data_IF_455898190586
#
_entry.id   IF_455898190586
#
_cell.length_a   1.000
_cell.length_b   1.000
_cell.length_c   1.000
_cell.angle_alpha   90.00
_cell.angle_beta   90.00
_cell.angle_gamma   90.00
#
_symmetry.space_group_name_H-M   'P 1'
#
loop_
_entity.id
_entity.type
_entity.pdbx_description
1 polymer ?
#
# COMPACT_ATOMS: atom_id res chain seq x y z
N UNK A 1 -17.51 -13.52 2.77
CA UNK A 1 -16.15 -13.22 3.71
C UNK A 1 -15.39 -13.47 2.48
N UNK A 2 -14.83 -11.93 2.36
CA UNK A 2 -14.32 -11.55 1.27
C UNK A 2 -12.64 -11.17 1.27
N UNK A 3 -11.77 -11.71 2.09
CA UNK A 3 -10.38 -11.98 3.12
C UNK A 3 -10.13 -13.39 2.36
N UNK A 4 -9.29 -13.45 1.54
CA UNK A 4 -8.57 -14.78 2.02
C UNK A 4 -7.54 -14.73 3.03
N UNK A 5 -6.63 -16.04 3.30
CA UNK A 5 -5.80 -16.41 4.06
C UNK A 5 -4.40 -15.06 4.37
N UNK A 6 -4.30 -14.78 3.12
CA UNK A 6 -3.54 -13.76 3.15
C UNK A 6 -3.35 -12.19 2.59
N UNK A 7 -4.83 -11.57 2.61
CA UNK A 7 -5.52 -10.30 2.37
C UNK A 7 -4.76 -9.60 3.65
N UNK A 8 -4.46 -8.28 2.96
CA UNK A 8 -3.29 -7.44 3.57
C UNK A 8 -4.97 -6.06 4.47
N UNK A 9 -5.26 -5.87 5.24
CA UNK A 9 -6.67 -5.14 5.65
C UNK A 9 -5.60 -3.86 6.22
N UNK A 10 -5.87 -2.48 5.27
CA UNK A 10 -5.39 -1.26 5.41
C UNK A 10 -6.63 -0.63 5.88
N UNK A 11 -6.24 0.26 7.24
CA UNK A 11 -7.39 0.90 7.97
C UNK A 11 -7.38 2.31 7.97
N UNK A 12 -8.25 3.26 7.20
CA UNK A 12 -8.26 4.66 6.81
C UNK A 12 -9.31 5.30 7.70
N UNK A 13 -8.97 6.06 8.97
CA UNK A 13 -9.89 6.95 9.68
C UNK A 13 -10.51 7.90 9.19
N UNK A 14 -12.10 7.23 8.34
CA UNK A 14 -12.60 8.73 7.60
C UNK A 14 -13.20 9.04 8.54
N UNK A 15 -13.78 10.36 7.99
CA UNK A 15 -14.37 11.40 8.56
C UNK A 15 -15.70 11.31 8.99
N UNK A 16 -16.70 10.08 8.01
CA UNK A 16 -17.68 9.94 7.88
C UNK A 16 -18.30 9.08 9.38
N UNK A 17 -19.77 8.70 9.52
CA UNK A 17 -20.10 8.29 10.23
C UNK A 17 -20.58 6.91 9.69
N UNK A 18 -20.32 6.29 8.81
CA UNK A 18 -20.25 5.47 8.13
C UNK A 18 -19.12 4.15 7.51
N UNK A 19 -19.43 2.97 8.45
CA UNK A 19 -17.94 2.13 7.75
C UNK A 19 -18.15 1.83 6.52
N UNK A 20 -17.35 2.45 5.28
CA UNK A 20 -16.88 2.11 4.17
C UNK A 20 -16.27 0.84 4.04
N UNK A 21 -16.01 -0.06 3.16
CA UNK A 21 -15.01 -1.44 2.95
C UNK A 21 -15.31 -1.37 1.27
N UNK A 22 -13.77 -1.03 1.13
CA UNK A 22 -12.99 -0.95 -0.40
C UNK A 22 -12.33 -2.04 -0.41
N UNK A 23 -12.53 -3.28 -1.00
CA UNK A 23 -11.77 -4.28 -1.26
C UNK A 23 -10.75 -4.37 -2.78
N UNK A 24 -10.01 -3.77 -2.91
CA UNK A 24 -8.53 -3.40 -3.67
C UNK A 24 -7.54 -4.47 -4.08
N UNK A 25 -8.11 -5.34 -5.42
CA UNK A 25 -6.83 -6.29 -6.22
C UNK A 25 -5.57 -6.05 -5.95
N UNK A 26 -4.77 -5.68 -4.81
CA UNK A 26 -3.65 -5.40 -5.05
C UNK A 26 -2.07 -6.36 -4.64
N UNK A 27 -0.61 -6.24 -4.47
CA UNK A 27 0.28 -7.02 -4.00
C UNK A 27 0.68 -6.41 -2.99
N UNK A 28 1.03 -7.13 -1.75
CA UNK A 28 2.12 -6.71 -1.32
C UNK A 28 3.48 -7.80 -0.91
N UNK A 29 4.82 -6.98 -1.07
CA UNK A 29 6.01 -7.66 -0.42
C UNK A 29 6.41 -7.15 0.67
N UNK A 30 7.53 -7.63 1.59
CA UNK A 30 7.98 -7.81 2.43
C UNK A 30 9.05 -7.15 2.82
N UNK A 31 9.32 -6.50 1.01
CA UNK A 31 10.94 -6.26 1.23
C UNK A 31 10.45 -4.46 1.39
N UNK A 32 11.45 -3.80 1.74
CA UNK A 32 11.37 -2.29 1.55
C UNK A 32 11.88 -2.08 1.15
N UNK A 33 12.15 -0.45 0.61
CA UNK A 33 13.07 0.21 -0.01
C UNK A 33 14.80 -0.07 0.03
N UNK A 34 15.81 -0.08 -1.43
CA UNK A 34 16.92 0.17 -1.16
C UNK A 34 17.74 1.30 -0.08
N UNK A 35 17.16 2.30 -0.18
CA UNK A 35 17.63 3.48 0.02
C UNK A 35 16.30 4.22 0.77
N UNK A 36 16.85 5.13 1.73
CA UNK A 36 15.98 6.31 2.31
C UNK A 36 15.74 7.36 1.14
N UNK A 37 16.90 7.64 0.44
CA UNK A 37 16.65 8.78 -0.89
C UNK A 37 15.65 8.55 -1.67
N UNK A 38 14.75 7.10 -1.68
CA UNK A 38 13.77 6.79 -2.39
C UNK A 38 12.41 7.54 -1.49
N UNK A 39 11.97 8.02 -0.25
CA UNK A 39 11.44 8.46 0.53
C UNK A 39 11.06 9.88 -0.08
N UNK A 40 9.57 10.05 -0.87
CA UNK A 40 9.28 11.42 -1.13
C UNK A 40 8.15 12.05 -0.46
N UNK A 41 7.31 11.23 0.42
CA UNK A 41 6.75 11.66 1.77
C UNK A 41 7.71 11.70 2.78
N UNK A 42 8.25 12.76 3.48
CA UNK A 42 9.28 12.46 4.86
C UNK A 42 8.29 12.55 5.82
N UNK A 43 7.11 12.85 5.82
CA UNK A 43 6.04 12.96 7.14
C UNK A 43 5.74 11.07 7.38
N UNK A 44 5.43 10.48 6.23
CA UNK A 44 5.03 9.42 6.39
C UNK A 44 6.12 8.88 6.20
N UNK A 45 7.31 8.70 5.70
CA UNK A 45 8.36 7.79 5.46
C UNK A 45 8.13 6.71 4.15
N UNK A 46 7.31 7.27 3.42
CA UNK A 46 6.70 6.29 2.17
C UNK A 46 7.40 6.97 0.87
N UNK A 47 7.46 6.15 -0.41
CA UNK A 47 7.42 6.14 -1.50
C UNK A 47 6.58 6.06 -2.80
N UNK A 48 5.23 6.79 -2.56
CA UNK A 48 4.63 6.48 -3.64
C UNK A 48 4.40 6.72 -4.63
N UNK A 49 4.51 5.85 -5.46
CA UNK A 49 4.47 6.64 -7.09
C UNK A 49 2.83 6.34 -7.51
N UNK A 50 2.89 7.42 -8.36
CA UNK A 50 0.94 7.39 -9.53
C UNK A 50 1.58 6.48 -10.70
N UNK A 51 1.06 5.19 -10.89
CA UNK A 51 0.83 4.16 -12.31
C UNK A 51 2.25 3.95 -12.67
N UNK A 52 3.58 3.06 -12.04
CA UNK A 52 4.22 2.65 -11.75
C UNK A 52 4.55 2.15 -13.15
N UNK A 53 5.51 1.96 -13.58
CA UNK A 53 6.13 0.85 -14.72
C UNK A 53 6.93 0.08 -13.50
N UNK A 54 6.83 -1.94 -13.46
CA UNK A 54 7.57 -2.41 -12.93
C UNK A 54 8.19 -3.33 -13.34
N UNK A 55 9.50 -3.50 -12.67
CA UNK A 55 10.13 -4.63 -13.76
C UNK A 55 11.19 -5.54 -12.55
N UNK A 56 10.30 -6.65 -12.73
CA UNK A 56 11.41 -7.59 -12.16
C UNK A 56 12.44 -8.35 -12.73
N UNK A 57 13.55 -9.15 -12.26
CA UNK A 57 14.64 -9.55 -12.94
C UNK A 57 15.52 -10.25 -11.75
N UNK A 58 16.08 -11.28 -12.55
CA UNK A 58 16.27 -12.47 -11.41
C UNK A 58 17.98 -12.18 -11.30
#
# INVERSE_FOLDING_TARGET
QEVGKEGVISLENGKSLENELEVVKGMQFDRGYLSPYFVNDLEKQIAGLDSPFVLLFD
#
